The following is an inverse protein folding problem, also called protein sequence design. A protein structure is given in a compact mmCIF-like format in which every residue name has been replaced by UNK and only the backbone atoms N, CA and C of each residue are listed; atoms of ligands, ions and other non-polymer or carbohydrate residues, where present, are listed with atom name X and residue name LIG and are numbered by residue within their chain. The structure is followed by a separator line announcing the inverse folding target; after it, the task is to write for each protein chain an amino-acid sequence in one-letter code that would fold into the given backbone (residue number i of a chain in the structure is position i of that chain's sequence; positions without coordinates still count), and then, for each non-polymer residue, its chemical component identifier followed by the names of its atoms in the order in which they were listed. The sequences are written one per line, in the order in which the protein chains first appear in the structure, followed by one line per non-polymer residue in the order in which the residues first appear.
data_IF_864749712022
#
_entry.id   IF_864749712022
#
_cell.length_a   1.000
_cell.length_b   1.000
_cell.length_c   1.000
_cell.angle_alpha   90.00
_cell.angle_beta   90.00
_cell.angle_gamma   90.00
#
_symmetry.space_group_name_H-M   'P 1'
#
loop_
_entity.id
_entity.type
_entity.pdbx_description
1 polymer ?
#
# COMPACT_ATOMS: atom_id res chain seq x y z
N UNK A 1 -18.93 8.88 -9.43
CA UNK A 1 -18.46 10.71 -10.35
C UNK A 1 -19.74 11.75 -9.96
N UNK A 2 -19.11 12.42 -9.23
CA UNK A 2 -20.19 13.50 -8.50
C UNK A 2 -20.42 14.07 -9.77
N UNK A 3 -19.30 14.37 -10.97
CA UNK A 3 -20.06 15.79 -12.03
C UNK A 3 -20.71 14.75 -12.84
N UNK A 4 -20.76 13.17 -13.09
CA UNK A 4 -21.75 12.27 -13.98
C UNK A 4 -23.16 12.41 -12.99
N UNK A 5 -22.96 12.16 -11.88
CA UNK A 5 -24.30 12.21 -11.17
C UNK A 5 -24.82 13.76 -11.24
N UNK A 6 -24.22 15.14 -10.93
CA UNK A 6 -25.22 15.93 -11.47
C UNK A 6 -25.54 16.34 -12.58
N UNK A 7 -24.92 15.72 -14.16
CA UNK A 7 -24.84 15.66 -15.55
C UNK A 7 -26.28 14.85 -15.64
N UNK A 8 -26.29 13.77 -14.91
CA UNK A 8 -27.35 13.00 -14.84
C UNK A 8 -28.75 13.22 -14.03
N UNK A 9 -29.04 14.33 -13.06
CA UNK A 9 -29.87 14.80 -12.64
C UNK A 9 -30.38 15.85 -12.65
N UNK A 10 -29.58 16.63 -13.07
CA UNK A 10 -29.69 18.17 -13.89
C UNK A 10 -29.89 17.86 -15.28
N UNK A 11 -29.30 17.18 -15.98
CA UNK A 11 -28.93 17.27 -17.46
C UNK A 11 -27.72 18.40 -17.99
N UNK A 12 -26.95 18.98 -16.93
CA UNK A 12 -25.78 19.86 -17.14
C UNK A 12 -25.54 20.41 -15.71
N UNK A 13 -24.21 21.11 -15.96
CA UNK A 13 -23.62 21.34 -14.44
C UNK A 13 -24.13 22.42 -13.98
N UNK A 14 -25.32 22.33 -12.84
CA UNK A 14 -25.82 23.59 -12.44
C UNK A 14 -24.92 24.54 -11.82
N UNK A 15 -23.70 24.57 -11.40
CA UNK A 15 -22.83 25.45 -10.46
C UNK A 15 -22.07 26.65 -11.76
N UNK A 16 -21.25 26.91 -11.16
CA UNK A 16 -20.57 28.14 -11.90
C UNK A 16 -19.61 27.52 -12.53
N UNK A 17 -18.88 28.18 -13.53
CA UNK A 17 -17.85 27.76 -14.21
C UNK A 17 -16.17 27.71 -13.26
N UNK A 18 -16.17 28.48 -12.57
CA UNK A 18 -15.37 28.64 -11.36
C UNK A 18 -14.94 27.09 -10.61
N UNK A 19 -16.37 26.84 -10.59
CA UNK A 19 -16.64 25.32 -9.09
C UNK A 19 -16.26 24.24 -9.78
N UNK A 20 -16.37 24.17 -11.24
CA UNK A 20 -16.00 23.16 -12.27
C UNK A 20 -14.83 22.84 -12.63
N UNK A 21 -14.27 24.53 -12.52
CA UNK A 21 -12.54 24.05 -12.98
C UNK A 21 -11.94 23.29 -11.57
N UNK A 22 -12.50 23.93 -10.46
CA UNK A 22 -11.82 23.46 -9.27
C UNK A 22 -12.15 21.88 -8.85
N UNK A 23 -13.04 21.42 -9.05
CA UNK A 23 -14.01 20.36 -9.29
C UNK A 23 -13.11 19.07 -10.30
N UNK A 24 -12.92 19.67 -10.97
CA UNK A 24 -12.18 19.03 -12.31
C UNK A 24 -10.70 18.61 -12.17
N UNK A 25 -9.85 20.04 -11.40
CA UNK A 25 -8.71 19.39 -11.10
C UNK A 25 -8.46 18.73 -9.60
N UNK A 26 -9.24 19.02 -8.95
CA UNK A 26 -9.60 18.08 -7.56
C UNK A 26 -9.55 16.91 -7.69
N UNK A 27 -10.42 16.80 -8.99
CA UNK A 27 -10.68 14.87 -8.91
C UNK A 27 -9.93 14.44 -9.52
N UNK A 28 -8.86 15.45 -10.34
CA UNK A 28 -7.49 14.46 -11.37
C UNK A 28 -6.51 14.86 -10.11
N UNK A 29 -6.48 15.63 -9.20
CA UNK A 29 -5.11 15.38 -8.50
C UNK A 29 -5.50 14.42 -7.55
N UNK A 30 -6.83 14.02 -6.97
CA UNK A 30 -7.07 13.12 -5.68
C UNK A 30 -6.72 11.67 -6.14
N UNK A 31 -7.28 11.45 -7.47
CA UNK A 31 -7.28 9.97 -8.52
C UNK A 31 -5.84 9.86 -8.55
N UNK A 32 -5.05 11.07 -8.89
CA UNK A 32 -3.07 10.67 -9.05
C UNK A 32 -2.75 10.51 -7.79
N UNK A 33 -3.05 11.24 -6.93
CA UNK A 33 -2.56 11.21 -5.26
C UNK A 33 -2.68 9.97 -4.74
N UNK A 34 -3.78 9.27 -5.03
CA UNK A 34 -4.25 7.63 -4.95
C UNK A 34 -3.06 6.92 -5.81
N UNK A 35 -3.05 6.95 -6.46
CA UNK A 35 -2.03 5.99 -7.48
C UNK A 35 -0.55 6.24 -6.96
N UNK A 36 -0.06 7.39 -6.53
CA UNK A 36 1.41 7.75 -6.23
C UNK A 36 1.58 6.98 -4.55
N UNK A 37 -0.02 6.42 -3.75
CA UNK A 37 0.00 6.27 -2.70
C UNK A 37 0.51 4.94 -2.85
N UNK A 38 -0.33 4.19 -3.62
CA UNK A 38 0.66 3.19 -3.88
C UNK A 38 1.84 2.89 -4.60
N UNK A 39 2.42 3.29 -4.82
CA UNK A 39 3.77 3.52 -5.51
C UNK A 39 4.33 3.67 -4.03
N UNK A 40 4.68 4.84 -3.56
CA UNK A 40 4.80 4.83 -2.14
C UNK A 40 5.03 3.74 -1.19
N UNK A 41 3.82 3.16 -0.73
CA UNK A 41 3.26 1.87 -0.26
C UNK A 41 4.57 0.79 -0.73
N UNK A 42 4.13 0.32 -1.72
CA UNK A 42 5.31 -0.54 -2.62
C UNK A 42 6.96 -0.14 -2.35
N UNK A 43 7.22 0.85 -2.65
CA UNK A 43 8.62 1.49 -2.17
C UNK A 43 9.18 1.58 -0.63
N UNK A 44 8.51 1.93 -0.34
CA UNK A 44 8.79 1.55 0.89
C UNK A 44 8.66 0.47 1.61
N UNK A 45 7.99 -0.99 1.15
CA UNK A 45 8.00 -2.52 1.27
C UNK A 45 9.34 -3.04 0.24
N UNK A 46 9.59 -2.35 -0.59
CA UNK A 46 10.92 -2.82 -1.51
C UNK A 46 12.23 -2.11 -0.16
N UNK A 47 12.08 -0.86 0.36
CA UNK A 47 13.11 0.06 0.78
C UNK A 47 13.64 -1.34 2.23
N UNK A 48 12.04 -1.82 2.75
CA UNK A 48 12.60 -1.92 4.08
C UNK A 48 12.75 -3.70 4.04
N UNK A 49 12.68 -4.57 2.58
CA UNK A 49 12.80 -5.65 2.39
C UNK A 49 14.65 -5.67 2.07
N UNK A 50 15.03 -4.92 1.33
CA UNK A 50 15.80 -5.02 0.64
C UNK A 50 17.10 -4.42 1.46
N UNK A 51 17.12 -3.68 1.99
CA UNK A 51 17.53 -2.62 3.05
C UNK A 51 17.52 -2.46 4.58
N UNK A 52 17.16 -4.14 5.22
CA UNK A 52 16.24 -3.89 6.51
C UNK A 52 17.23 -3.16 7.66
N UNK A 53 18.41 -2.84 7.23
CA UNK A 53 19.24 -2.01 8.83
C UNK A 53 19.10 -0.84 8.32
N UNK A 54 19.34 -0.34 7.06
CA UNK A 54 19.56 1.04 6.86
C UNK A 54 17.66 1.55 6.79
N UNK A 55 16.64 0.55 6.35
CA UNK A 55 15.32 0.91 6.39
C UNK A 55 15.05 1.55 8.16
N UNK A 56 15.32 0.33 9.92
CA UNK A 56 15.37 0.80 10.71
C UNK A 56 16.34 1.57 11.03
N UNK A 57 16.81 2.16 10.93
CA UNK A 57 17.53 3.70 11.16
C UNK A 57 17.28 5.38 10.55
N UNK A 58 16.75 4.98 9.40
CA UNK A 58 16.70 6.27 8.61
C UNK A 58 15.17 6.25 8.61
N UNK A 59 14.20 5.37 8.59
CA UNK A 59 12.70 5.40 8.04
C UNK A 59 12.03 5.66 9.95
N UNK A 60 12.03 6.93 9.60
CA UNK A 60 11.48 8.11 11.09
C UNK A 60 9.93 8.50 10.62
N UNK A 61 9.11 9.12 11.33
CA UNK A 61 8.00 9.44 10.89
C UNK A 61 8.22 11.23 10.51
N UNK A 62 9.16 12.03 10.72
CA UNK A 62 9.79 12.79 9.99
C UNK A 62 10.11 12.63 8.57
N UNK A 63 10.96 11.57 8.28
CA UNK A 63 10.96 11.29 6.89
C UNK A 63 9.92 10.91 6.08
N UNK A 64 8.79 9.82 6.47
CA UNK A 64 7.54 9.43 6.02
C UNK A 64 6.54 10.65 5.90
N UNK A 65 6.79 11.80 6.81
CA UNK A 65 5.89 12.87 6.36
C UNK A 65 6.52 13.58 5.15
N UNK A 66 7.67 13.94 5.34
CA UNK A 66 8.37 14.61 3.97
C UNK A 66 8.50 13.66 2.62
N UNK A 67 8.27 12.83 2.68
CA UNK A 67 8.07 12.00 1.49
C UNK A 67 7.06 12.03 0.91
N UNK A 68 5.84 11.70 1.90
CA UNK A 68 4.55 12.30 1.43
C UNK A 68 4.39 13.70 0.78
N UNK A 69 4.62 14.94 1.88
CA UNK A 69 4.96 15.75 1.16
C UNK A 69 5.23 16.24 -0.36
N UNK A 70 6.39 15.88 -0.20
CA UNK A 70 7.36 15.89 -1.51
C UNK A 70 6.39 15.07 -2.64
N UNK A 71 5.46 14.15 -2.70
CA UNK A 71 4.91 13.12 -3.42
C UNK A 71 3.00 13.83 -4.13
N UNK A 72 3.47 15.09 -2.99
CA UNK A 72 1.59 15.52 -3.27
C UNK A 72 2.18 16.82 -3.79
N UNK A 73 3.52 17.12 -3.65
CA UNK A 73 3.75 18.48 -4.40
C UNK A 73 4.27 18.14 -5.91
N UNK A 74 4.83 16.85 -5.92
CA UNK A 74 5.17 16.50 -7.26
C UNK A 74 3.91 16.04 -7.93
N UNK A 75 3.05 15.72 -7.14
CA UNK A 75 1.53 15.16 -8.04
C UNK A 75 0.75 16.29 -8.35
N UNK A 76 0.67 17.59 -7.41
CA UNK A 76 -0.03 19.09 -8.06
C UNK A 76 0.78 19.29 -8.87
N UNK A 77 2.60 19.58 -9.11
CA UNK A 77 2.84 20.56 -9.91
C UNK A 77 2.98 19.37 -11.42
N UNK A 78 2.63 18.19 -11.30
CA UNK A 78 2.46 16.93 -12.83
C UNK A 78 1.24 17.54 -13.30
N UNK A 79 0.01 17.32 -12.29
CA UNK A 79 -1.31 16.95 -12.72
C UNK A 79 -1.96 18.55 -13.23
N UNK A 80 -1.81 19.18 -12.61
CA UNK A 80 -2.49 21.53 -12.26
C UNK A 80 -2.06 21.55 -13.81
N UNK A 81 -1.38 21.45 -14.51
CA UNK A 81 -0.86 21.94 -15.26
C UNK A 81 -1.93 21.91 -16.86
N UNK A 82 -1.63 20.35 -17.08
CA UNK A 82 -2.86 19.99 -18.50
C UNK A 82 -4.52 20.38 -17.79
N UNK A 83 -4.43 20.18 -16.35
CA UNK A 83 -5.83 20.71 -16.12
C UNK A 83 -5.97 21.87 -16.48
N UNK A 84 -5.41 22.83 -15.79
CA UNK A 84 -5.60 23.93 -15.72
C UNK A 84 -5.72 24.89 -17.10
N UNK A 85 -5.04 24.78 -18.16
CA UNK A 85 -4.53 25.17 -19.24
C UNK A 85 -5.73 24.55 -20.22
N UNK A 86 -6.30 23.12 -20.02
CA UNK A 86 -7.07 22.75 -20.60
C UNK A 86 -8.44 23.92 -20.12
N UNK A 87 -8.60 23.90 -19.12
CA UNK A 87 -9.78 25.09 -18.49
C UNK A 87 -9.70 26.37 -19.20
N UNK A 88 -8.52 26.89 -18.73
CA UNK A 88 -8.66 28.15 -18.90
C UNK A 88 -8.59 28.33 -21.00
N UNK A 89 -8.32 27.60 -21.74
CA UNK A 89 -8.66 27.64 -23.18
C UNK A 89 -9.79 27.53 -23.97
N UNK A 90 -10.72 26.81 -23.23
CA UNK A 90 -12.33 26.69 -22.79
C UNK A 90 -12.68 27.97 -23.30
N UNK A 91 -12.12 29.31 -22.95
CA UNK A 91 -12.83 30.61 -22.54
C UNK A 91 -14.10 30.59 -21.93
N UNK A 92 -14.52 31.76 -21.23
CA UNK A 92 -15.67 32.02 -20.04
C UNK A 92 -17.22 31.87 -20.57
N UNK A 93 -17.20 31.95 -22.54
CA UNK A 93 -18.16 31.68 -22.53
C UNK A 93 -18.75 30.55 -23.16
N UNK A 94 -18.17 29.80 -22.55
CA UNK A 94 -18.85 28.09 -22.86
C UNK A 94 -19.50 27.80 -21.68
N UNK A 95 -21.30 27.78 -21.87
CA UNK A 95 -21.96 26.79 -21.35
C UNK A 95 -21.55 25.63 -21.07
N UNK A 96 -21.10 25.35 -19.78
CA UNK A 96 -20.16 24.19 -19.46
C UNK A 96 -21.20 23.14 -18.73
N UNK A 97 -21.94 22.78 -20.01
CA UNK A 97 -22.82 21.79 -19.17
C UNK A 97 -22.60 20.61 -19.43
N UNK A 98 -21.18 19.77 -19.69
CA UNK A 98 -21.08 18.33 -18.98
C UNK A 98 -19.79 19.10 -17.63
N UNK A 99 -19.11 19.95 -17.54
CA UNK A 99 -18.00 20.01 -16.72
C UNK A 99 -17.20 19.28 -16.88
N UNK A 100 -16.12 19.19 -18.20
CA UNK A 100 -14.90 18.52 -18.32
C UNK A 100 -13.97 19.50 -18.55
N UNK A 101 -12.89 18.61 -18.47
CA UNK A 101 -11.75 19.12 -19.35
C UNK A 101 -11.70 18.89 -20.97
N UNK A 102 -11.39 19.87 -21.76
CA UNK A 102 -11.37 20.11 -22.77
C UNK A 102 -9.99 20.08 -23.54
N UNK A 103 -9.52 18.96 -24.08
CA UNK A 103 -8.02 18.93 -24.22
C UNK A 103 -8.31 18.96 -25.74
N UNK A 104 -7.47 19.83 -26.14
CA UNK A 104 -7.30 20.14 -27.75
C UNK A 104 -5.70 20.89 -28.73
N UNK A 105 -5.90 20.12 -29.72
CA UNK A 105 -4.77 20.76 -30.61
C UNK A 105 -3.40 20.29 -28.95
N UNK A 106 -2.32 21.18 -28.67
CA UNK A 106 -1.04 20.58 -28.00
C UNK A 106 -1.60 20.13 -26.57
N UNK A 107 -2.85 20.76 -26.26
CA UNK A 107 -3.23 20.15 -25.00
C UNK A 107 -3.19 18.30 -25.01
N UNK A 108 -3.45 17.88 -25.92
CA UNK A 108 -3.72 16.39 -26.38
C UNK A 108 -2.45 15.78 -25.65
N UNK A 109 -1.65 16.53 -26.43
CA UNK A 109 -0.23 15.80 -26.50
C UNK A 109 0.43 16.47 -24.79
N UNK A 110 -0.11 17.14 -24.22
CA UNK A 110 0.03 17.59 -22.66
C UNK A 110 -0.45 16.91 -22.24
N UNK A 111 -1.69 16.31 -22.01
CA UNK A 111 -2.68 15.39 -21.42
C UNK A 111 -1.85 14.30 -21.43
N UNK A 112 -1.68 13.32 -22.87
CA UNK A 112 -1.25 12.24 -23.00
C UNK A 112 0.28 12.15 -21.84
N UNK A 113 1.02 12.91 -22.33
CA UNK A 113 2.17 13.00 -21.00
C UNK A 113 1.80 12.90 -19.64
N UNK A 114 0.67 13.64 -19.39
CA UNK A 114 0.26 13.72 -17.84
C UNK A 114 -0.33 12.66 -17.54
N UNK A 115 -0.56 11.57 -18.43
CA UNK A 115 -1.60 10.33 -18.39
C UNK A 115 -0.40 9.21 -18.29
N UNK A 116 0.42 9.34 -19.10
CA UNK A 116 1.69 8.28 -18.70
C UNK A 116 2.43 8.53 -17.80
N UNK A 117 2.96 9.73 -16.84
CA UNK A 117 3.34 10.21 -15.98
C UNK A 117 2.79 10.17 -14.62
N UNK A 118 1.44 10.34 -14.73
CA UNK A 118 0.39 10.03 -13.78
C UNK A 118 -0.12 8.70 -13.11
N UNK A 119 -0.07 7.95 -14.59
CA UNK A 119 -0.78 6.54 -14.52
C UNK A 119 -0.18 5.24 -14.77
N UNK A 120 0.45 5.56 -15.49
CA UNK A 120 1.38 4.03 -17.10
C UNK A 120 2.35 4.10 -16.02
N UNK A 121 3.49 4.81 -15.49
CA UNK A 121 4.78 4.76 -14.84
C UNK A 121 4.38 4.33 -13.28
N UNK A 122 3.41 4.99 -12.66
CA UNK A 122 3.17 4.38 -11.11
C UNK A 122 2.62 2.94 -11.30
N UNK A 123 1.76 2.34 -12.62
CA UNK A 123 1.23 1.23 -12.82
C UNK A 123 2.61 -0.33 -12.61
N UNK A 124 3.65 0.50 -14.02
CA UNK A 124 4.34 -0.40 -14.31
C UNK A 124 5.55 -0.73 -12.94
N UNK A 125 5.46 0.19 -12.51
CA UNK A 125 6.57 0.03 -11.40
C UNK A 125 6.17 -0.75 -10.15
N UNK A 126 5.19 -0.22 -9.97
CA UNK A 126 3.96 -1.25 -9.00
C UNK A 126 4.28 -3.17 -9.21
N UNK A 127 3.83 -3.11 -10.61
CA UNK A 127 3.72 -4.25 -11.14
C UNK A 127 5.59 -5.20 -11.68
N UNK A 128 5.98 -4.29 -11.63
CA UNK A 128 7.48 -4.94 -12.13
C UNK A 128 8.22 -5.07 -10.62
N UNK A 129 7.72 -4.15 -9.19
CA UNK A 129 8.67 -4.62 -8.82
C UNK A 129 7.98 -5.69 -7.62
N UNK A 130 7.09 -5.68 -7.43
CA UNK A 130 6.15 -6.96 -6.52
C UNK A 130 6.54 -8.26 -6.79
N UNK A 131 7.06 -8.74 -7.61
CA UNK A 131 7.74 -10.35 -7.99
C UNK A 131 9.09 -10.29 -7.39
N UNK A 132 9.45 -9.02 -7.07
CA UNK A 132 11.10 -8.65 -6.59
C UNK A 132 10.92 -8.48 -5.06
N UNK A 133 9.65 -8.24 -4.86
CA UNK A 133 9.55 -8.05 -3.63
C UNK A 133 9.18 -9.12 -2.67
N UNK A 134 8.24 -10.13 -3.69
CA UNK A 134 7.84 -11.36 -3.08
C UNK A 134 9.03 -12.36 -2.87
N UNK A 135 9.59 -12.47 -4.17
CA UNK A 135 10.95 -13.46 -4.65
C UNK A 135 12.13 -13.26 -2.74
N UNK A 136 12.26 -12.04 -2.66
CA UNK A 136 13.27 -11.31 -1.56
C UNK A 136 12.41 -11.73 0.11
N UNK A 137 11.28 -11.16 0.25
CA UNK A 137 10.35 -11.83 0.60
C UNK A 137 10.78 -13.32 1.10
N UNK A 138 10.07 -14.28 0.03
CA UNK A 138 10.40 -16.19 0.11
C UNK A 138 11.53 -16.43 0.70
N UNK A 139 12.96 -15.55 0.35
CA UNK A 139 14.38 -16.18 0.47
C UNK A 139 14.54 -15.77 2.20
N UNK A 140 14.03 -14.50 2.34
CA UNK A 140 14.37 -14.08 3.92
C UNK A 140 13.57 -15.39 5.11
N UNK A 141 12.41 -15.65 4.49
CA UNK A 141 11.67 -17.05 5.17
C UNK A 141 12.12 -17.91 5.15
N UNK A 142 12.94 -18.65 3.96
CA UNK A 142 13.68 -19.99 3.75
C UNK A 142 15.31 -19.58 5.07
N UNK A 143 15.35 -18.32 4.46
CA UNK A 143 16.94 -18.34 5.31
C UNK A 143 16.62 -18.22 6.88
N UNK A 144 15.65 -17.88 7.37
CA UNK A 144 15.09 -17.72 8.91
C UNK A 144 14.36 -19.75 9.22
N UNK A 145 14.07 -20.09 8.10
CA UNK A 145 13.44 -21.33 8.77
C UNK A 145 14.39 -22.69 9.28
N UNK A 146 15.48 -22.68 7.79
CA UNK A 146 16.92 -23.09 8.48
C UNK A 146 17.40 -22.73 9.57
N UNK A 147 17.22 -21.42 9.93
CA UNK A 147 17.98 -20.92 11.53
C UNK A 147 17.40 -21.54 12.35
N UNK A 148 16.06 -20.81 12.83
CA UNK A 148 15.14 -21.70 13.66
C UNK A 148 15.77 -23.61 13.99
N UNK A 149 15.47 -24.15 12.60
CA UNK A 149 15.92 -25.72 12.15
C UNK A 149 16.95 -25.96 12.88
N UNK A 150 17.91 -25.16 12.84
CA UNK A 150 19.37 -25.55 13.05
C UNK A 150 19.68 -24.93 14.65
N UNK A 151 18.59 -24.15 15.38
CA UNK A 151 18.93 -23.94 16.59
C UNK A 151 17.73 -24.85 17.41
N UNK A 152 16.69 -25.20 17.13
CA UNK A 152 15.79 -26.41 17.43
C UNK A 152 16.88 -27.98 17.36
N UNK A 153 17.22 -27.67 16.49
CA UNK A 153 18.22 -29.40 16.71
C UNK A 153 19.73 -29.12 17.45
N UNK A 154 20.27 -27.86 17.66
CA UNK A 154 20.98 -27.75 18.69
C UNK A 154 21.06 -27.53 20.19
N UNK A 155 19.28 -27.00 20.36
CA UNK A 155 18.69 -26.50 21.77
C UNK A 155 18.38 -28.01 22.21
N UNK A 156 18.01 -29.39 21.73
CA UNK A 156 18.37 -30.54 21.92
C UNK A 156 19.28 -31.51 22.26
N UNK A 157 20.27 -31.15 23.26
CA UNK A 157 21.02 -32.43 24.01
C UNK A 157 20.08 -33.52 23.85
N UNK A 158 20.80 -34.57 23.59
CA UNK A 158 19.61 -35.64 23.35
C UNK A 158 19.59 -36.26 25.08
N UNK A 159 20.93 -35.57 25.89
CA UNK A 159 20.91 -35.51 27.10
C UNK A 159 19.72 -34.68 28.01
N UNK A 160 18.80 -33.92 27.37
CA UNK A 160 18.29 -33.14 28.50
C UNK A 160 16.90 -34.01 28.10
N UNK A 161 16.49 -34.26 27.18
CA UNK A 161 14.85 -35.47 27.07
C UNK A 161 15.60 -36.61 28.28
N UNK A 162 16.41 -36.98 28.14
CA UNK A 162 17.03 -38.32 29.28
C UNK A 162 16.59 -37.56 31.12
N UNK A 163 17.08 -36.44 31.27
CA UNK A 163 17.02 -36.22 32.62
C UNK A 163 15.11 -35.48 32.97
N UNK A 164 14.62 -35.06 31.75
CA UNK A 164 13.12 -34.88 32.36
C UNK A 164 12.29 -36.64 32.65
N UNK A 165 12.93 -37.84 32.38
CA UNK A 165 11.99 -39.14 32.52
C UNK A 165 13.28 -39.42 33.50
N UNK A 166 13.73 -39.12 34.31
CA UNK A 166 14.61 -39.61 35.35
C UNK A 166 14.01 -38.43 36.92
N UNK A 167 12.82 -39.14 36.95
CA UNK A 167 12.24 -38.94 38.41
C UNK A 167 13.13 -39.94 39.33
N UNK A 168 14.21 -39.60 39.53
CA UNK A 168 15.06 -40.34 40.65
C UNK A 168 15.81 -39.65 41.46
N UNK A 169 14.89 -38.80 42.84
CA UNK A 169 15.79 -38.57 43.79
C UNK A 169 16.86 -38.52 44.01
N UNK A 170 17.91 -37.76 44.49
CA UNK A 170 18.53 -37.37 44.85
C UNK A 170 19.39 -36.17 45.39
N UNK A 171 19.87 -36.48 46.74
CA UNK A 171 20.01 -35.48 47.56
C UNK A 171 21.20 -34.14 47.14
N UNK A 172 20.63 -32.51 47.58
CA UNK A 172 21.14 -31.71 46.66
C UNK A 172 21.99 -30.95 47.04
N UNK A 173 23.48 -31.24 46.64
CA UNK A 173 24.73 -31.20 46.97
C UNK A 173 24.88 -29.19 46.90
N UNK A 174 25.23 -28.35 47.72
CA UNK A 174 24.88 -27.03 47.58
C UNK A 174 25.64 -26.23 46.44
N UNK A 175 24.69 -26.41 45.70
CA UNK A 175 25.25 -25.56 44.06
C UNK A 175 24.90 -24.33 44.22
N UNK A 176 26.03 -23.51 44.29
CA UNK A 176 25.83 -22.02 44.16
C UNK A 176 24.52 -21.28 43.79
N UNK A 177 23.38 -20.84 44.75
CA UNK A 177 22.40 -20.36 44.43
C UNK A 177 22.38 -19.33 43.11
N UNK A 178 23.62 -18.30 43.17
CA UNK A 178 23.50 -17.48 42.35
C UNK A 178 23.76 -17.91 41.17
N UNK A 179 24.58 -19.56 40.63
CA UNK A 179 24.80 -19.20 39.47
C UNK A 179 23.65 -20.04 38.52
N UNK A 180 22.21 -20.60 39.54
CA UNK A 180 21.26 -21.03 39.31
C UNK A 180 20.16 -20.05 38.55
N UNK A 181 20.81 -18.70 39.30
CA UNK A 181 19.57 -17.79 39.25
C UNK A 181 19.85 -16.93 38.00
N UNK A 182 21.53 -17.20 37.80
CA UNK A 182 21.87 -16.10 36.65
C UNK A 182 21.56 -17.07 35.31
N UNK A 183 21.66 -18.49 35.58
CA UNK A 183 21.03 -19.06 34.25
C UNK A 183 19.68 -18.84 34.10
N UNK A 184 18.91 -19.33 35.04
CA UNK A 184 17.41 -18.86 34.92
C UNK A 184 16.83 -17.35 34.18
N UNK A 185 18.02 -16.56 34.57
CA UNK A 185 17.57 -14.76 34.05
C UNK A 185 18.47 -15.18 32.26
N UNK A 186 19.04 -15.55 32.42
CA UNK A 186 19.44 -15.85 30.88
C UNK A 186 18.85 -16.56 29.84
N UNK A 187 18.24 -17.37 30.38
CA UNK A 187 17.10 -18.47 29.63
C UNK A 187 16.29 -17.43 29.68
N UNK A 188 15.29 -16.48 30.05
CA UNK A 188 13.92 -16.03 30.42
C UNK A 188 14.76 -15.21 29.24
N UNK A 189 15.52 -14.09 29.35
CA UNK A 189 16.31 -12.99 28.33
C UNK A 189 16.19 -13.70 26.93
N UNK A 190 16.64 -15.02 26.74
CA UNK A 190 16.60 -15.74 25.41
C UNK A 190 15.01 -15.81 24.69
N UNK A 191 14.52 -16.15 25.71
CA UNK A 191 12.95 -16.24 25.42
C UNK A 191 12.23 -15.30 25.13
N UNK A 192 12.02 -14.59 26.78
CA UNK A 192 11.66 -13.08 25.63
C UNK A 192 12.28 -12.05 24.06
N UNK A 193 13.16 -12.78 23.99
CA UNK A 193 14.16 -12.01 23.16
C UNK A 193 13.48 -12.85 21.93
N UNK A 194 13.15 -13.75 21.72
CA UNK A 194 12.18 -14.85 20.46
C UNK A 194 11.15 -14.17 20.53
N UNK A 195 10.31 -14.30 21.53
CA UNK A 195 8.82 -13.96 21.63
C UNK A 195 8.59 -12.51 21.00
N UNK A 196 9.69 -11.73 20.96
CA UNK A 196 9.83 -9.99 20.76
C UNK A 196 9.81 -10.25 18.99
N UNK A 197 10.57 -11.13 18.89
CA UNK A 197 11.11 -11.56 17.24
C UNK A 197 10.29 -12.06 16.76
N UNK A 198 9.63 -12.84 16.92
CA UNK A 198 8.11 -13.66 16.78
C UNK A 198 6.89 -12.67 16.66
N UNK A 199 7.21 -11.46 17.63
CA UNK A 199 5.99 -10.90 17.52
C UNK A 199 6.33 -9.76 16.21
N UNK A 200 7.48 -8.91 16.06
CA UNK A 200 7.33 -8.20 15.16
C UNK A 200 7.29 -8.68 13.94
N UNK A 201 7.81 -9.96 13.83
CA UNK A 201 7.67 -11.09 12.57
C UNK A 201 6.11 -11.36 11.94
N UNK A 202 5.46 -11.13 13.14
CA UNK A 202 3.86 -11.19 12.65
C UNK A 202 3.30 -10.04 11.99
N UNK A 203 3.58 -8.61 12.71
CA UNK A 203 3.66 -7.42 12.36
C UNK A 203 4.13 -7.46 10.69
N UNK A 204 5.12 -7.61 10.64
CA UNK A 204 5.60 -7.72 9.22
C UNK A 204 4.75 -8.52 8.18
N UNK A 205 4.85 -9.59 8.32
CA UNK A 205 3.68 -10.48 7.80
C UNK A 205 2.08 -10.27 7.16
N UNK A 206 2.16 -9.56 8.09
CA UNK A 206 0.66 -8.76 8.30
C UNK A 206 0.48 -7.31 7.10
N UNK A 207 1.87 -6.93 7.07
CA UNK A 207 2.43 -5.73 6.42
C UNK A 207 2.36 -6.47 4.78
N UNK A 208 2.86 -7.82 4.44
CA UNK A 208 2.98 -8.10 3.36
C UNK A 208 1.88 -8.53 2.60
N UNK A 209 1.02 -8.84 3.15
CA UNK A 209 -0.69 -9.47 3.03
C UNK A 209 -1.53 -8.14 2.47
N UNK A 210 -1.00 -7.05 2.98
CA UNK A 210 -1.59 -5.97 3.12
C UNK A 210 -0.74 -5.46 1.02
N UNK A 211 0.32 -5.53 0.93
CA UNK A 211 0.88 -5.09 -0.39
C UNK A 211 0.30 -6.33 -1.51
N UNK A 212 0.06 -6.86 -0.96
CA UNK A 212 -0.62 -8.18 -1.80
C UNK A 212 -2.08 -7.79 -2.41
N UNK A 213 -2.78 -7.71 -1.51
CA UNK A 213 -4.36 -7.38 -1.84
C UNK A 213 -4.12 -6.07 -2.10
N UNK A 214 -3.58 -4.67 -2.33
CA UNK A 214 -3.15 -3.59 -2.89
C UNK A 214 -2.49 -3.53 -4.51
N UNK A 215 -2.01 -4.48 -4.59
CA UNK A 215 -1.16 -5.05 -5.97
C UNK A 215 -2.28 -5.77 -6.75
N UNK A 216 -3.12 -7.06 -6.16
CA UNK A 216 -3.98 -7.13 -6.90
C UNK A 216 -5.45 -6.28 -6.93
N UNK A 217 -5.78 -5.50 -6.30
CA UNK A 217 -6.59 -4.00 -6.42
C UNK A 217 -6.15 -3.64 -7.61
N UNK A 218 -5.10 -2.89 -7.62
CA UNK A 218 -4.26 -2.08 -8.88
C UNK A 218 -4.03 -3.10 -10.08
N UNK A 219 -4.43 -4.40 -10.62
CA UNK A 219 -4.33 -4.95 -11.35
C UNK A 219 -5.75 -5.27 -11.76
N UNK A 220 -6.56 -5.60 -10.93
CA UNK A 220 -8.03 -5.52 -11.16
C UNK A 220 -8.88 -4.61 -11.49
N UNK A 221 -8.70 -3.06 -10.92
CA UNK A 221 -9.09 -2.38 -11.23
C UNK A 221 -8.23 -1.27 -12.36
N UNK A 222 -7.18 -1.34 -12.86
CA UNK A 222 -6.37 -0.53 -13.64
C UNK A 222 -6.13 -1.06 -14.83
N UNK A 223 -5.73 -2.37 -14.63
CA UNK A 223 -5.50 -3.15 -16.46
C UNK A 223 -6.35 -2.89 -17.25
N UNK A 224 -7.91 -2.93 -17.21
CA UNK A 224 -9.13 -2.29 -17.87
C UNK A 224 -8.88 -0.80 -18.50
N UNK A 225 -8.47 -0.16 -17.76
CA UNK A 225 -8.01 0.96 -18.55
C UNK A 225 -7.19 0.94 -19.14
N UNK A 226 -5.80 0.45 -18.72
CA UNK A 226 -4.42 0.32 -19.60
C UNK A 226 -4.86 0.06 -20.51
N UNK A 227 -5.71 -1.21 -20.76
CA UNK A 227 -6.32 -1.84 -22.37
C UNK A 227 -7.05 -1.02 -23.13
N UNK A 228 -8.17 -0.41 -22.64
CA UNK A 228 -8.72 0.60 -23.62
C UNK A 228 -7.95 1.49 -23.68
N UNK A 229 -6.83 2.42 -23.33
CA UNK A 229 -6.10 3.44 -24.19
C UNK A 229 -5.27 2.98 -24.80
N UNK A 230 -4.94 1.30 -24.39
CA UNK A 230 -3.90 0.63 -25.30
C UNK A 230 -4.65 0.82 -26.98
N UNK A 231 -5.83 0.28 -26.58
CA UNK A 231 -6.44 -0.19 -28.26
C UNK A 231 -6.77 0.89 -29.07
N UNK A 232 -7.30 2.45 -27.88
CA UNK A 232 -7.60 3.31 -28.70
C UNK A 232 -6.40 4.23 -29.15
N UNK A 233 -5.46 3.53 -28.92
CA UNK A 233 -3.98 4.41 -29.24
C UNK A 233 -3.45 3.84 -30.64
N UNK A 234 -3.36 2.63 -30.42
CA UNK A 234 -3.37 1.31 -31.49
C UNK A 234 -3.67 1.03 -32.68
N UNK A 235 -5.12 1.29 -32.60
CA UNK A 235 -5.94 0.40 -33.45
C UNK A 235 -7.69 1.80 -33.72
N UNK A 236 -7.15 2.94 -32.61
CA UNK A 236 -8.36 3.75 -32.70
C UNK A 236 -9.96 2.94 -32.51
N UNK A 237 -9.62 2.18 -31.47
CA UNK A 237 -10.81 1.75 -30.81
C UNK A 237 -11.65 2.30 -29.69
N UNK A 238 -13.20 3.11 -30.54
CA UNK A 238 -13.79 3.98 -29.48
C UNK A 238 -14.89 3.24 -29.35
N UNK A 239 -15.01 2.76 -27.85
CA UNK A 239 -16.35 2.06 -27.52
C UNK A 239 -16.81 2.67 -26.33
N UNK A 240 -18.02 3.34 -26.19
CA UNK A 240 -18.45 3.94 -24.83
C UNK A 240 -18.81 3.64 -23.60
N UNK A 241 -19.47 2.31 -23.85
CA UNK A 241 -19.50 0.82 -23.31
C UNK A 241 -17.95 1.06 -22.16
N UNK A 242 -17.13 0.36 -23.20
CA UNK A 242 -15.84 -0.25 -22.91
C UNK A 242 -14.96 1.10 -21.73
N UNK A 243 -15.74 2.44 -22.39
CA UNK A 243 -14.86 3.16 -21.46
C UNK A 243 -15.77 3.88 -20.58
N UNK A 244 -16.81 3.68 -20.34
CA UNK A 244 -17.16 3.58 -18.95
C UNK A 244 -17.19 2.62 -18.11
N UNK A 245 -17.50 1.26 -18.34
CA UNK A 245 -16.44 -0.15 -17.62
C UNK A 245 -15.29 -0.07 -16.99
N UNK A 246 -14.15 0.68 -17.33
CA UNK A 246 -13.35 0.54 -17.32
C UNK A 246 -13.17 1.92 -16.28
N UNK A 247 -13.52 2.64 -15.96
CA UNK A 247 -14.07 4.19 -15.76
C UNK A 247 -14.57 3.60 -14.60
N UNK A 248 -15.60 2.92 -14.43
CA UNK A 248 -16.15 2.42 -13.03
C UNK A 248 -15.45 1.50 -12.29
N UNK A 249 -14.51 0.70 -12.80
CA UNK A 249 -13.51 0.00 -12.12
C UNK A 249 -12.31 0.86 -11.71
N UNK A 250 -11.95 1.76 -12.54
CA UNK A 250 -10.59 2.57 -11.37
C UNK A 250 -11.33 3.59 -10.38
N UNK A 251 -12.70 4.18 -10.25
CA UNK A 251 -13.23 4.61 -8.95
C UNK A 251 -13.53 3.41 -8.25
N UNK A 252 -13.92 2.54 -8.28
CA UNK A 252 -14.54 1.94 -7.56
C UNK A 252 -13.17 0.96 -6.47
N UNK A 253 -12.00 1.01 -7.29
CA UNK A 253 -10.69 0.77 -6.51
C UNK A 253 -10.49 1.80 -5.47
N UNK A 254 -11.04 3.62 -5.20
CA UNK A 254 -11.03 4.02 -4.09
C UNK A 254 -12.07 3.59 -2.93
N UNK A 255 -12.80 2.81 -3.13
CA UNK A 255 -13.69 2.30 -1.93
C UNK A 255 -12.99 1.37 -1.28
N UNK A 256 -12.37 -0.10 -2.51
CA UNK A 256 -12.24 -0.90 -2.47
C UNK A 256 -10.75 -1.36 -1.32
N UNK A 257 -10.27 0.15 -1.61
CA UNK A 257 -8.89 0.14 -0.31
C UNK A 257 -8.63 -0.14 1.50
N UNK A 258 -9.22 0.48 1.64
CA UNK A 258 -10.59 0.74 3.09
C UNK A 258 -10.94 -1.40 3.23
N UNK A 259 -11.63 -1.61 2.57
CA UNK A 259 -12.09 -2.94 2.60
C UNK A 259 -10.84 -3.85 2.92
N UNK A 260 -9.55 -3.75 1.71
CA UNK A 260 -8.74 -4.29 1.65
C UNK A 260 -7.72 -4.31 2.75
N UNK A 261 -7.91 -2.95 2.97
CA UNK A 261 -6.35 -2.52 4.53
C UNK A 261 -7.41 -3.31 5.44
N UNK A 262 -8.63 -3.40 5.61
CA UNK A 262 -9.09 -4.14 7.27
C UNK A 262 -8.81 -5.54 6.35
N UNK A 263 -9.57 -6.48 5.96
CA UNK A 263 -8.66 -7.54 5.62
C UNK A 263 -7.72 -8.31 5.82
N UNK A 264 -6.71 -7.51 5.08
CA UNK A 264 -5.16 -7.50 5.36
C UNK A 264 -4.81 -7.20 6.37
N UNK A 265 -5.17 -6.17 8.00
CA UNK A 265 -4.46 -6.01 8.90
C UNK A 265 -5.27 -6.52 9.63
N UNK A 266 -4.31 -8.03 10.73
CA UNK A 266 -5.45 -8.21 11.94
C UNK A 266 -5.21 -6.91 12.88
N UNK A 267 -4.38 -6.13 13.20
CA UNK A 267 -4.38 -5.07 13.98
C UNK A 267 -5.67 -4.28 13.78
N UNK A 268 -5.76 -3.54 12.53
CA UNK A 268 -6.67 -3.19 12.31
C UNK A 268 -8.20 -3.42 12.56
N UNK A 269 -8.49 -4.55 12.30
CA UNK A 269 -9.34 -5.22 12.85
C UNK A 269 -9.77 -5.54 14.08
N UNK A 270 -8.74 -5.52 14.75
CA UNK A 270 -9.16 -5.52 16.27
C UNK A 270 -9.11 -4.47 16.58
N UNK A 271 -8.11 -3.56 16.46
CA UNK A 271 -9.05 -2.29 16.74
C UNK A 271 -10.72 -1.70 16.30
N UNK A 272 -11.03 -2.10 14.76
CA UNK A 272 -12.67 -1.91 14.99
C UNK A 272 -13.31 -2.27 15.27
N UNK A 273 -13.06 -3.67 15.57
CA UNK A 273 -13.91 -4.99 16.59
C UNK A 273 -14.26 -4.24 18.23
N UNK A 274 -12.83 -3.77 18.43
CA UNK A 274 -13.06 -3.34 19.88
C UNK A 274 -13.55 -2.13 20.21
N UNK A 275 -13.70 -1.11 19.27
CA UNK A 275 -14.31 0.00 18.63
C UNK A 275 -15.65 -0.34 18.15
N UNK A 276 -16.26 -0.95 18.24
CA UNK A 276 -17.38 -1.64 17.87
C UNK A 276 -18.30 -2.16 18.82
N UNK A 277 -17.43 -2.60 19.65
CA UNK A 277 -17.81 -3.95 20.84
C UNK A 277 -17.53 -2.14 21.95
N UNK A 278 -17.16 -1.19 22.01
CA UNK A 278 -17.46 -0.46 22.93
C UNK A 278 -16.32 -0.30 24.19
N UNK A 279 -15.09 -1.50 23.98
CA UNK A 279 -13.91 -1.61 24.77
C UNK A 279 -12.85 -0.39 24.28
N UNK A 280 -13.04 0.21 23.81
CA UNK A 280 -12.31 1.73 23.67
C UNK A 280 -11.63 2.22 24.96
N UNK A 281 -10.72 1.79 25.75
CA UNK A 281 -10.34 2.62 26.77
C UNK A 281 -9.95 1.64 28.05
N UNK A 282 -10.38 0.34 27.93
CA UNK A 282 -9.70 -0.46 29.56
C UNK A 282 -9.03 -0.96 29.30
#
# INVERSE_FOLDING_TARGET
MPGKVALSSYGYWPYNALLCSTFTIAQQICSSALRYGHLLVTANRIWAVTFPLHYRTAHTTKVARCIIAITWLLDIMLISPSSVLSRWSKGNNSTDRECRNDYRGYLVKLAFATEILGFDIPVFLILISYPFVLYKLRQTRLKWSNKIRQCDARALPPTALAVINSEAITPIAPTNRKSIIDKEAAAVAAVQAVGNDLVARQILRSHDRVLVYIVCGVVVCWTPNLIYYLLVNSINYRNATFHTVQTIMVFTYGWVNPVLCYMAMRQLREAVNDFLCGRWGS
#
